data_IF_328700851457
#
_entry.id   IF_328700851457
#
_cell.length_a   1.000
_cell.length_b   1.000
_cell.length_c   1.000
_cell.angle_alpha   90.00
_cell.angle_beta   90.00
_cell.angle_gamma   90.00
#
_symmetry.space_group_name_H-M   'P 1'
#
loop_
_entity.id
_entity.type
_entity.pdbx_description
1 polymer ?
#
# COMPACT_ATOMS: atom_id res chain seq x y z
N UNK A 1 4.79 -18.03 0.17
CA UNK A 1 4.08 -17.06 -0.09
C UNK A 1 4.31 -15.52 0.33
N UNK A 2 4.60 -14.22 -0.42
CA UNK A 2 5.11 -13.26 0.35
C UNK A 2 3.48 -12.79 1.05
N UNK A 3 4.08 -12.10 2.43
CA UNK A 3 3.38 -11.33 3.34
C UNK A 3 3.81 -9.84 3.65
N UNK A 4 3.14 -9.19 4.40
CA UNK A 4 3.38 -7.69 4.79
C UNK A 4 3.76 -7.75 6.28
N UNK A 5 5.12 -7.63 6.97
CA UNK A 5 5.25 -7.83 8.35
C UNK A 5 4.45 -6.48 8.44
N UNK A 6 5.00 -5.40 8.21
CA UNK A 6 4.79 -4.02 8.64
C UNK A 6 4.15 -2.99 7.77
N UNK A 7 3.08 -1.75 7.85
CA UNK A 7 3.21 -1.01 6.89
C UNK A 7 2.89 -0.06 7.41
N UNK A 8 3.04 1.35 6.92
CA UNK A 8 3.33 2.82 7.17
C UNK A 8 2.84 3.70 6.25
N UNK A 9 1.70 4.69 6.03
CA UNK A 9 1.21 5.56 5.39
C UNK A 9 1.88 6.70 5.79
N UNK A 10 2.16 7.42 4.50
CA UNK A 10 3.08 8.48 4.76
C UNK A 10 1.87 9.90 4.37
N UNK A 11 2.38 11.06 4.62
CA UNK A 11 1.48 12.12 3.82
C UNK A 11 1.06 12.29 2.38
N UNK A 12 2.59 11.96 1.33
CA UNK A 12 2.89 12.00 0.40
C UNK A 12 1.58 10.95 -0.48
N UNK A 13 0.95 9.94 -0.11
CA UNK A 13 0.34 8.97 -0.80
C UNK A 13 1.38 7.95 -0.87
N UNK A 14 2.58 7.85 0.03
CA UNK A 14 3.66 6.68 -0.34
C UNK A 14 3.29 5.90 1.14
N UNK A 15 3.53 4.48 0.53
CA UNK A 15 3.22 3.66 1.40
C UNK A 15 4.73 3.07 1.80
N UNK A 16 5.36 2.57 3.08
CA UNK A 16 6.92 2.43 3.34
C UNK A 16 5.56 0.46 3.65
N UNK A 17 6.25 -0.10 3.56
CA UNK A 17 6.24 -1.49 3.29
C UNK A 17 7.77 -2.49 3.58
N UNK A 18 7.38 -3.08 5.24
CA UNK A 18 8.40 -4.27 5.31
C UNK A 18 7.85 -5.67 5.42
N UNK A 19 8.47 -6.38 4.36
CA UNK A 19 7.82 -7.87 4.28
C UNK A 19 8.51 -8.67 5.09
N UNK A 20 8.00 -9.69 5.58
CA UNK A 20 8.09 -11.11 6.31
C UNK A 20 9.36 -11.71 5.96
N UNK A 21 10.15 -11.67 5.06
CA UNK A 21 11.01 -12.08 4.30
C UNK A 21 12.43 -11.12 4.70
N UNK A 22 12.11 -10.06 5.47
CA UNK A 22 13.08 -8.85 5.81
C UNK A 22 13.00 -8.26 4.54
N UNK A 23 12.56 -7.94 3.69
CA UNK A 23 13.02 -7.24 2.92
C UNK A 23 11.99 -5.76 2.88
N UNK A 24 12.30 -4.17 2.26
CA UNK A 24 11.50 -3.60 2.23
C UNK A 24 11.48 -2.19 1.03
N UNK A 25 10.42 -1.82 1.54
CA UNK A 25 10.39 -0.81 0.25
C UNK A 25 9.21 -0.06 0.35
N UNK A 26 9.31 1.18 -0.89
CA UNK A 26 8.30 2.27 -0.72
C UNK A 26 7.27 1.98 -2.16
N UNK A 27 6.38 2.56 -1.56
CA UNK A 27 5.70 2.39 -2.93
C UNK A 27 4.55 3.96 -3.03
N UNK A 28 4.55 3.97 -4.61
CA UNK A 28 3.90 5.55 -5.00
C UNK A 28 2.12 5.40 -4.84
N UNK A 29 1.83 5.61 -4.40
CA UNK A 29 0.05 5.43 -4.73
C UNK A 29 0.04 6.97 -5.56
N UNK A 30 0.66 7.93 -6.10
CA UNK A 30 -0.02 9.06 -6.86
C UNK A 30 -0.04 8.42 -8.12
N UNK A 31 0.26 7.65 -9.24
CA UNK A 31 -0.06 7.37 -10.13
C UNK A 31 -1.84 6.20 -10.49
N UNK A 32 -1.83 5.81 -9.25
CA UNK A 32 -3.33 5.12 -9.51
C UNK A 32 -3.95 5.85 -8.40
N UNK A 33 -4.22 7.03 -7.79
CA UNK A 33 -5.03 7.62 -7.48
C UNK A 33 -6.37 8.35 -8.79
N UNK A 34 -5.32 7.83 -10.09
CA UNK A 34 -6.65 8.55 -11.37
C UNK A 34 -7.35 7.57 -11.33
N UNK A 35 -6.97 6.73 -11.32
CA UNK A 35 -7.42 5.10 -11.20
C UNK A 35 -9.21 5.01 -10.75
N UNK A 36 -10.45 4.58 -11.50
CA UNK A 36 -11.38 4.42 -10.41
C UNK A 36 -11.15 3.28 -9.00
N UNK A 37 -10.70 3.00 -8.84
CA UNK A 37 -10.64 1.58 -8.42
C UNK A 37 -9.87 2.65 -6.90
N UNK A 38 -9.19 3.58 -6.76
CA UNK A 38 -8.56 4.33 -5.87
C UNK A 38 -8.87 5.74 -5.81
N UNK A 39 -9.63 6.45 -6.73
CA UNK A 39 -9.94 7.66 -6.57
C UNK A 39 -10.36 8.08 -4.99
N UNK A 40 -11.21 7.32 -4.21
CA UNK A 40 -11.22 7.90 -2.97
C UNK A 40 -10.22 7.68 -2.27
N UNK A 41 -8.72 7.35 -2.00
CA UNK A 41 -8.17 7.27 -1.18
C UNK A 41 -7.15 8.47 -1.71
N UNK A 42 -7.73 9.73 -2.30
CA UNK A 42 -7.28 10.87 -2.73
C UNK A 42 -7.72 11.73 -1.48
N UNK A 43 -8.40 11.24 -0.57
CA UNK A 43 -8.59 11.81 0.71
C UNK A 43 -7.86 11.18 1.57
N UNK A 44 -7.19 12.08 2.64
CA UNK A 44 -6.10 11.64 3.31
C UNK A 44 -6.46 11.05 4.42
N UNK A 45 -7.30 11.21 4.71
CA UNK A 45 -8.07 10.84 5.87
C UNK A 45 -8.68 9.03 5.45
N UNK A 46 -9.00 8.72 4.61
CA UNK A 46 -9.37 7.69 4.00
C UNK A 46 -7.83 6.84 3.80
N UNK A 47 -7.10 7.77 3.20
CA UNK A 47 -5.55 6.77 2.85
C UNK A 47 -5.18 6.22 4.06
N UNK A 48 -5.13 6.80 5.16
CA UNK A 48 -4.35 6.51 6.61
C UNK A 48 -4.66 5.63 6.92
N UNK A 49 -6.72 5.05 6.57
CA UNK A 49 -6.63 3.81 7.27
C UNK A 49 -6.54 2.59 6.87
N UNK A 50 -5.04 2.52 5.66
CA UNK A 50 -5.03 1.38 5.11
C UNK A 50 -4.66 -0.12 6.08
N UNK A 51 -5.10 -0.93 5.96
CA UNK A 51 -4.77 -2.02 6.65
C UNK A 51 -4.09 -2.97 6.56
N UNK A 52 -2.92 -3.84 7.41
CA UNK A 52 -1.81 -4.96 6.92
C UNK A 52 -2.88 -6.17 7.19
N UNK A 53 -3.23 -7.18 5.87
CA UNK A 53 -4.12 -8.23 5.75
C UNK A 53 -3.30 -9.61 5.40
N UNK A 54 -1.82 -9.11 6.00
CA UNK A 54 -0.99 -10.29 5.50
C UNK A 54 -0.77 -9.98 4.05
N UNK A 55 -1.60 -11.07 3.35
CA UNK A 55 -0.78 -11.09 2.00
C UNK A 55 -1.19 -10.21 0.86
N UNK A 56 -2.31 -9.05 1.22
CA UNK A 56 -2.58 -7.75 0.22
C UNK A 56 -2.62 -6.56 1.97
N UNK A 57 -2.76 -5.20 1.41
CA UNK A 57 -3.32 -4.15 2.39
C UNK A 57 -4.83 -4.09 1.41
N UNK A 58 -5.44 -3.27 2.46
CA UNK A 58 -7.14 -3.34 2.11
C UNK A 58 -7.64 -2.18 3.07
N UNK A 59 -8.08 -1.25 2.29
CA UNK A 59 -8.71 -0.12 2.58
C UNK A 59 -10.51 -0.14 3.31
N UNK A 60 -10.97 0.72 3.68
CA UNK A 60 -12.38 0.66 4.53
C UNK A 60 -13.11 0.55 2.83
N UNK A 61 -12.88 1.27 2.20
CA UNK A 61 -13.76 1.49 0.93
C UNK A 61 -13.92 -0.10 -0.10
N UNK A 62 -12.62 -0.81 0.20
CA UNK A 62 -12.98 -2.27 -0.50
C UNK A 62 -11.69 -2.32 -1.25
N UNK A 63 -11.12 -1.25 -1.48
CA UNK A 63 -9.86 -0.82 -2.40
C UNK A 63 -8.80 -1.87 -1.58
N UNK A 64 -7.49 -2.91 -2.59
CA UNK A 64 -6.80 -3.19 -2.08
C UNK A 64 -5.62 -3.36 -2.77
N UNK A 65 -4.32 -3.91 -2.65
CA UNK A 65 -3.03 -4.19 -3.52
C UNK A 65 -2.58 -5.50 -2.60
N UNK A 66 -2.38 -6.25 -3.38
CA UNK A 66 -1.70 -7.76 -2.93
C UNK A 66 0.19 -7.19 -2.46
N UNK A 67 0.17 -7.20 -1.67
CA UNK A 67 1.71 -8.08 -1.45
C UNK A 67 2.98 -8.09 -2.47
N UNK A 68 2.29 -8.93 -3.43
CA UNK A 68 3.43 -9.02 -4.49
C UNK A 68 3.28 -7.93 -5.58
N UNK A 69 2.18 -7.16 -5.86
CA UNK A 69 1.97 -5.98 -6.39
C UNK A 69 3.03 -4.84 -5.95
N UNK A 70 2.88 -4.97 -4.31
CA UNK A 70 3.85 -3.59 -3.62
C UNK A 70 5.17 -3.83 -3.80
N UNK A 71 5.70 -5.16 -3.83
CA UNK A 71 6.99 -5.75 -4.05
C UNK A 71 7.75 -5.79 -5.68
N UNK A 72 6.74 -5.67 -6.42
CA UNK A 72 7.09 -5.61 -7.77
C UNK A 72 6.90 -3.92 -8.04
N UNK A 73 6.09 -3.74 -7.76
CA UNK A 73 5.69 -1.83 -8.53
C UNK A 73 6.72 -1.09 -7.58
N UNK A 74 6.99 -1.58 -6.34
CA UNK A 74 7.60 -0.11 -5.37
C UNK A 74 9.06 -0.05 -5.83
N UNK A 75 9.58 0.87 -5.07
CA UNK A 75 10.82 1.12 -5.11
C UNK A 75 11.98 0.23 -3.65
N UNK A 76 12.58 -0.24 -3.63
CA UNK A 76 13.65 -0.83 -2.71
C UNK A 76 14.31 0.67 -2.08
N UNK A 77 14.10 -0.19 -0.49
CA UNK A 77 14.86 1.11 0.38
C UNK A 77 16.41 0.66 0.80
#
# INVERSE_FOLDING_TARGET
>A
MLTIANLTTRPDWTLEVAFADGSKGTFDMKPLLSCEAFEELRDPALFRQARNQGYFIEWPNGADLSADTLKLAGSAI
#
